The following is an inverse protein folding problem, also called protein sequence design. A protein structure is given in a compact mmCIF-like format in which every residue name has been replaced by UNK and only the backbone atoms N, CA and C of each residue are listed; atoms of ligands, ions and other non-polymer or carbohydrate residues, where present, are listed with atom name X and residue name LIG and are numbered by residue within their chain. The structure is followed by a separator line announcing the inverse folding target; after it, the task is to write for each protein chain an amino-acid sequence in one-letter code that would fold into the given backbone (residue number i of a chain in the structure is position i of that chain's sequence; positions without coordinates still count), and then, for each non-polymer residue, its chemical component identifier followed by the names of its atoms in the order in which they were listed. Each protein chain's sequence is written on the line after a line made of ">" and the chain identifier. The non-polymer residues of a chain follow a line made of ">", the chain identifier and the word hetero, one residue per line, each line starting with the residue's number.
data_IF_339788827069
#
_entry.id   IF_339788827069
#
_cell.length_a   1.000
_cell.length_b   1.000
_cell.length_c   1.000
_cell.angle_alpha   90.00
_cell.angle_beta   90.00
_cell.angle_gamma   90.00
#
_symmetry.space_group_name_H-M   'P 1'
#
loop_
_entity.id
_entity.type
_entity.pdbx_description
1 polymer ?
#
# COMPACT_ATOMS: atom_id res chain seq x y z
N UNK A 1 -11.05 24.45 -32.05
CA UNK A 1 -9.89 24.48 -31.18
C UNK A 1 -10.81 23.32 -29.77
N UNK A 2 -10.57 21.47 -29.74
CA UNK A 2 -11.40 21.54 -28.64
C UNK A 2 -11.71 22.26 -27.57
N UNK A 3 -12.79 22.34 -26.97
CA UNK A 3 -13.57 22.67 -26.45
C UNK A 3 -12.83 22.23 -24.89
N UNK A 4 -12.14 22.76 -23.61
CA UNK A 4 -11.12 22.40 -22.56
C UNK A 4 -12.58 21.43 -21.73
N UNK A 5 -13.15 19.97 -22.21
CA UNK A 5 -14.10 19.48 -21.58
C UNK A 5 -13.83 19.26 -20.17
N UNK A 6 -12.79 19.94 -19.33
CA UNK A 6 -12.87 19.58 -17.88
C UNK A 6 -14.02 18.96 -17.23
N UNK A 7 -14.37 18.38 -16.79
CA UNK A 7 -15.63 17.56 -15.83
C UNK A 7 -16.22 18.78 -14.56
N UNK A 8 -17.23 19.49 -14.54
CA UNK A 8 -17.36 19.92 -13.40
C UNK A 8 -17.67 19.23 -11.84
N UNK A 9 -17.47 20.15 -11.00
CA UNK A 9 -17.01 19.71 -9.66
C UNK A 9 -17.92 18.87 -9.10
N UNK A 10 -19.39 18.99 -9.20
CA UNK A 10 -20.43 17.85 -9.41
C UNK A 10 -19.97 16.56 -9.91
N UNK A 11 -19.28 16.62 -11.42
CA UNK A 11 -19.05 15.31 -11.88
C UNK A 11 -17.77 14.74 -10.94
N UNK A 12 -16.99 15.41 -10.90
CA UNK A 12 -15.94 14.84 -10.45
C UNK A 12 -16.05 14.11 -8.93
N UNK A 13 -17.00 14.97 -8.22
CA UNK A 13 -17.48 14.27 -6.79
C UNK A 13 -18.73 13.36 -7.03
N UNK A 14 -19.37 13.13 -8.27
CA UNK A 14 -19.85 11.79 -8.52
C UNK A 14 -19.22 10.26 -8.92
N UNK A 15 -17.75 11.18 -9.31
CA UNK A 15 -16.93 9.87 -9.99
C UNK A 15 -16.43 9.77 -8.55
N UNK A 16 -16.26 10.98 -8.15
CA UNK A 16 -15.42 10.04 -6.64
C UNK A 16 -15.61 9.18 -5.64
N UNK A 17 -17.18 9.52 -5.22
CA UNK A 17 -17.82 8.47 -5.14
C UNK A 17 -18.83 7.09 -5.45
N UNK A 18 -18.40 7.30 -6.43
CA UNK A 18 -19.02 5.65 -7.33
C UNK A 18 -18.50 4.43 -6.93
N UNK A 19 -17.55 4.57 -6.03
CA UNK A 19 -16.97 3.14 -5.11
C UNK A 19 -17.46 2.80 -4.34
N UNK A 20 -17.76 4.22 -3.40
CA UNK A 20 -18.29 4.55 -1.84
C UNK A 20 -19.91 3.98 -2.24
N UNK A 21 -20.45 3.91 -2.97
CA UNK A 21 -21.81 3.91 -2.68
C UNK A 21 -22.24 2.54 -3.23
N UNK A 22 -21.72 2.32 -4.35
CA UNK A 22 -21.43 0.39 -4.58
C UNK A 22 -20.32 -0.11 -3.01
N UNK A 23 -19.59 0.24 -2.54
CA UNK A 23 -18.73 -0.59 -1.17
C UNK A 23 -20.36 -1.06 -0.48
N UNK A 24 -20.84 0.39 -0.10
CA UNK A 24 -22.23 0.30 0.89
C UNK A 24 -23.48 -0.81 0.90
N UNK A 25 -23.21 -1.02 -0.96
CA UNK A 25 -24.35 -1.80 -1.11
C UNK A 25 -23.80 -3.34 -1.17
N UNK A 26 -22.33 -3.33 -1.50
CA UNK A 26 -21.69 -4.97 -1.76
C UNK A 26 -21.77 -5.86 -1.07
N UNK A 27 -22.18 -7.34 -1.01
CA UNK A 27 -21.57 -8.86 -0.44
C UNK A 27 -20.45 -9.16 0.38
N UNK A 28 -20.35 -8.58 1.55
CA UNK A 28 -19.26 -8.97 2.36
C UNK A 28 -18.95 -9.88 2.72
N UNK A 29 -17.24 -10.45 2.53
CA UNK A 29 -16.44 -11.48 3.55
C UNK A 29 -16.74 -11.19 5.09
N UNK A 30 -16.90 -12.12 5.45
CA UNK A 30 -16.55 -12.04 6.72
C UNK A 30 -15.11 -11.26 7.23
N UNK A 31 -15.50 -10.59 8.12
CA UNK A 31 -13.92 -9.64 8.46
C UNK A 31 -12.50 -10.30 8.47
N UNK A 32 -12.87 -11.66 9.75
CA UNK A 32 -12.06 -12.83 10.02
C UNK A 32 -11.05 -13.52 8.61
N UNK A 33 -11.96 -13.67 7.88
CA UNK A 33 -11.37 -14.71 6.33
C UNK A 33 -11.03 -13.36 5.52
N UNK A 34 -11.49 -12.15 5.15
CA UNK A 34 -10.89 -11.01 4.50
C UNK A 34 -9.78 -10.73 5.30
N UNK A 35 -9.40 -10.54 6.47
CA UNK A 35 -8.22 -10.19 6.95
C UNK A 35 -7.30 -11.18 6.63
N UNK A 36 -7.16 -12.78 6.64
CA UNK A 36 -6.58 -13.73 6.45
C UNK A 36 -6.07 -13.72 5.31
N UNK A 37 -7.02 -13.30 4.25
CA UNK A 37 -7.08 -13.55 2.60
C UNK A 37 -5.78 -12.55 2.34
N UNK A 38 -6.49 -11.29 2.77
CA UNK A 38 -5.42 -9.87 2.98
C UNK A 38 -4.42 -10.35 2.96
N UNK A 39 -3.90 -10.75 4.45
CA UNK A 39 -1.96 -11.21 4.82
C UNK A 39 -1.84 -12.28 3.83
N UNK A 40 -2.53 -13.45 3.56
CA UNK A 40 -1.76 -14.39 2.59
C UNK A 40 -1.38 -13.72 1.10
N UNK A 41 -2.08 -12.58 0.78
CA UNK A 41 -1.82 -12.31 -0.36
C UNK A 41 -0.98 -11.31 -0.51
N UNK A 42 -0.79 -10.43 0.56
CA UNK A 42 0.39 -9.83 1.13
C UNK A 42 1.62 -10.25 1.27
N UNK A 43 1.74 -11.73 1.68
CA UNK A 43 3.31 -12.45 2.20
C UNK A 43 3.25 -13.28 0.87
N UNK A 44 2.40 -13.41 0.02
CA UNK A 44 2.77 -14.54 -1.47
C UNK A 44 3.86 -13.03 -2.33
N UNK A 45 3.68 -11.66 -1.98
CA UNK A 45 4.24 -10.91 -2.91
C UNK A 45 5.24 -10.03 -1.71
N UNK A 46 5.74 -9.59 -2.41
CA UNK A 46 7.44 -8.85 -1.78
C UNK A 46 7.71 -7.49 -2.79
N UNK A 47 6.83 -6.99 -3.84
CA UNK A 47 6.92 -5.64 -4.05
C UNK A 47 5.79 -4.85 -4.63
N UNK A 48 5.88 -3.32 -4.28
CA UNK A 48 4.87 -2.89 -3.86
C UNK A 48 5.39 -1.81 -5.43
N UNK A 49 4.12 -0.98 -5.20
CA UNK A 49 3.96 0.58 -5.98
C UNK A 49 3.99 1.84 -4.53
N UNK A 50 4.90 2.26 -4.32
CA UNK A 50 4.71 3.62 -3.33
C UNK A 50 4.45 4.75 -3.48
N UNK A 51 3.17 5.34 -3.31
CA UNK A 51 3.01 6.93 -3.77
C UNK A 51 2.66 7.79 -2.42
N UNK A 52 3.40 8.42 -2.87
CA UNK A 52 3.69 9.58 -1.43
C UNK A 52 3.69 11.37 -2.13
N UNK A 53 2.96 11.84 -1.80
CA UNK A 53 2.61 13.20 -2.19
C UNK A 53 2.51 14.57 -1.38
N UNK A 54 2.85 15.57 -1.51
CA UNK A 54 3.16 16.72 -0.22
C UNK A 54 2.51 18.38 -1.61
N UNK A 55 2.09 18.74 -1.53
CA UNK A 55 1.45 19.97 -2.39
C UNK A 55 1.37 19.59 -3.69
N UNK A 56 1.71 19.65 -4.82
CA UNK A 56 1.99 19.78 -6.03
C UNK A 56 3.29 18.12 -6.52
N UNK A 57 3.86 17.94 -5.45
CA UNK A 57 4.79 17.43 -5.65
C UNK A 57 4.16 15.70 -5.26
N UNK A 58 4.00 14.70 -6.35
CA UNK A 58 3.64 13.60 -6.56
C UNK A 58 4.88 12.51 -6.83
N UNK A 59 5.45 11.63 -5.88
CA UNK A 59 6.26 10.45 -6.51
C UNK A 59 5.50 9.15 -6.12
N UNK A 60 5.57 7.80 -7.38
CA UNK A 60 5.17 6.86 -7.20
C UNK A 60 6.53 6.33 -7.33
N UNK A 61 6.91 4.92 -6.75
CA UNK A 61 8.69 4.12 -6.64
C UNK A 61 7.91 2.82 -6.24
N UNK A 62 8.41 1.82 -7.25
CA UNK A 62 8.69 0.89 -7.27
C UNK A 62 9.19 0.34 -6.29
N UNK A 63 9.09 -0.56 -4.93
CA UNK A 63 9.85 -0.79 -4.33
C UNK A 63 9.63 -2.01 -3.85
N UNK A 64 10.82 -2.92 -2.67
CA UNK A 64 10.35 -4.44 -2.30
C UNK A 64 10.28 -4.03 -0.79
N UNK A 65 9.28 -4.88 -0.53
CA UNK A 65 9.08 -4.42 0.95
C UNK A 65 8.76 -6.27 1.78
N UNK A 66 8.57 -6.00 3.04
CA UNK A 66 8.36 -7.28 4.15
C UNK A 66 7.17 -6.64 4.41
N UNK A 67 6.02 -8.00 5.21
CA UNK A 67 5.21 -7.70 6.15
C UNK A 67 5.40 -8.27 7.58
N UNK A 68 5.28 -7.76 9.02
CA UNK A 68 5.45 -8.29 9.63
C UNK A 68 4.68 -7.33 10.97
N UNK A 69 4.22 -7.79 12.11
CA UNK A 69 3.34 -6.89 13.31
C UNK A 69 2.60 -5.96 12.80
N UNK A 70 1.70 -6.32 11.50
CA UNK A 70 0.74 -5.67 10.88
C UNK A 70 1.30 -4.37 10.27
N UNK A 71 2.69 -4.35 9.72
CA UNK A 71 3.53 -3.04 9.25
C UNK A 71 4.38 -3.62 7.84
N UNK A 72 4.25 -3.13 7.24
CA UNK A 72 4.89 -2.43 6.02
C UNK A 72 6.03 -2.26 6.39
N UNK A 73 7.60 -2.93 5.86
CA UNK A 73 8.86 -2.29 6.44
C UNK A 73 9.66 -2.56 5.11
N UNK A 74 10.27 -1.00 4.56
CA UNK A 74 10.72 -0.97 3.11
C UNK A 74 12.25 -0.41 3.96
N UNK A 75 13.20 -1.17 3.62
CA UNK A 75 14.62 -0.44 3.27
C UNK A 75 15.10 0.20 1.96
N UNK A 76 15.13 1.60 2.16
CA UNK A 76 15.49 2.21 0.84
C UNK A 76 17.10 3.30 0.86
N UNK A 77 17.72 3.21 -0.05
CA UNK A 77 19.06 3.73 -0.16
C UNK A 77 18.90 5.73 -0.08
N UNK A 78 17.17 6.05 -0.38
CA UNK A 78 17.14 7.10 -0.87
C UNK A 78 16.16 7.82 -1.45
N UNK A 79 16.14 8.74 -2.23
CA UNK A 79 15.32 9.26 -3.37
C UNK A 79 14.21 10.38 -3.29
N UNK A 80 13.78 10.74 -4.17
CA UNK A 80 12.85 12.45 -4.03
C UNK A 80 11.28 11.55 -3.27
N UNK A 81 11.35 10.36 -2.76
CA UNK A 81 9.99 10.11 -2.11
C UNK A 81 9.69 10.85 -0.36
N UNK A 82 11.38 11.21 -0.18
CA UNK A 82 11.57 11.70 1.05
C UNK A 82 11.45 13.03 1.21
N UNK A 83 11.23 14.04 -0.36
CA UNK A 83 10.81 14.91 0.11
C UNK A 83 9.26 14.97 0.58
N UNK A 84 8.45 14.45 0.06
CA UNK A 84 6.91 14.27 0.21
C UNK A 84 7.02 13.40 1.75
N UNK A 85 7.93 12.68 2.04
CA UNK A 85 7.67 12.03 3.40
C UNK A 85 7.81 12.68 4.70
N UNK A 86 8.61 13.98 4.20
CA UNK A 86 9.00 14.98 5.27
C UNK A 86 8.22 15.37 5.81
N UNK A 87 7.10 16.23 4.79
CA UNK A 87 5.71 17.16 4.70
C UNK A 87 4.60 16.06 5.28
N UNK A 88 4.04 15.07 4.75
CA UNK A 88 3.24 14.22 4.52
C UNK A 88 3.58 12.82 4.86
N UNK A 89 2.60 12.18 6.11
CA UNK A 89 3.12 10.72 6.34
C UNK A 89 2.00 9.95 5.40
N UNK A 90 1.39 10.61 4.85
CA UNK A 90 0.19 9.19 4.46
C UNK A 90 0.33 9.31 3.36
N UNK A 91 0.51 7.73 3.08
CA UNK A 91 0.93 6.89 1.64
C UNK A 91 -0.22 5.90 1.11
N UNK A 92 -0.24 5.76 -0.08
CA UNK A 92 -0.75 4.92 -0.50
C UNK A 92 -0.05 3.48 -1.07
N UNK A 93 0.39 2.36 -0.46
CA UNK A 93 1.04 1.47 -1.41
C UNK A 93 -0.02 0.58 -2.18
N UNK A 94 0.85 0.25 -3.14
CA UNK A 94 -0.32 -0.94 -4.11
C UNK A 94 0.88 -1.93 -4.42
N UNK A 95 -0.50 -3.41 -4.47
CA UNK A 95 0.14 -4.71 -5.12
C UNK A 95 -0.73 -5.22 -5.67
N UNK A 96 0.03 -5.18 -6.70
CA UNK A 96 -1.38 -6.42 -7.50
C UNK A 96 -0.48 -7.38 -8.79
N UNK A 97 -1.42 -8.06 -9.02
CA UNK A 97 -0.82 -8.95 -10.35
C UNK A 97 -0.92 -8.59 -11.44
N UNK A 98 -0.35 -9.24 -12.66
CA UNK A 98 -0.34 -8.63 -13.85
C UNK A 98 -2.15 -8.99 -14.47
N UNK A 99 -2.13 -8.12 -15.47
CA UNK A 99 -3.68 -8.25 -15.62
C UNK A 99 -3.39 -9.27 -16.62
N UNK A 100 -4.67 -10.36 -16.53
CA UNK A 100 -5.17 -11.50 -17.14
C UNK A 100 -6.67 -11.33 -17.42
N UNK A 101 -7.45 -10.67 -17.60
CA UNK A 101 -8.50 -10.38 -17.63
C UNK A 101 -9.47 -9.95 -16.62
N UNK A 102 -10.86 -9.48 -16.77
CA UNK A 102 -11.68 -9.19 -15.68
C UNK A 102 -12.10 -10.39 -14.26
N UNK A 103 -12.00 -11.32 -15.12
CA UNK A 103 -12.42 -12.80 -14.67
C UNK A 103 -11.13 -13.17 -13.09
N UNK A 104 -9.70 -12.42 -13.63
CA UNK A 104 -8.61 -12.99 -12.84
C UNK A 104 -8.15 -11.87 -12.32
N UNK A 105 -8.87 -11.09 -11.76
CA UNK A 105 -8.35 -9.08 -11.82
C UNK A 105 -7.53 -9.57 -9.48
N UNK A 106 -6.86 -9.05 -9.46
CA UNK A 106 -6.12 -9.16 -8.10
C UNK A 106 -5.45 -7.81 -7.92
N UNK A 107 -5.33 -7.01 -6.99
CA UNK A 107 -4.36 -5.84 -6.38
C UNK A 107 -5.26 -5.43 -5.48
N UNK A 108 -4.70 -4.45 -4.56
CA UNK A 108 -5.04 -3.81 -3.23
C UNK A 108 -4.38 -2.83 -3.10
N UNK A 109 -4.95 -1.66 -2.33
CA UNK A 109 -4.49 -0.45 -2.58
C UNK A 109 -4.56 -0.14 -0.52
N UNK A 110 -3.32 0.09 -0.37
CA UNK A 110 -3.52 0.05 1.24
C UNK A 110 -2.96 1.56 1.80
N UNK A 111 -4.04 2.33 1.92
CA UNK A 111 -3.85 3.65 2.63
C UNK A 111 -3.26 3.36 3.82
N UNK A 112 -2.07 4.46 4.16
CA UNK A 112 -1.58 4.07 5.39
C UNK A 112 -0.62 5.17 6.10
N UNK A 113 0.33 5.13 7.34
CA UNK A 113 0.87 6.49 7.76
C UNK A 113 2.24 5.71 8.10
N UNK A 114 2.99 6.24 7.32
CA UNK A 114 4.77 6.00 7.06
C UNK A 114 5.32 6.78 8.29
N UNK A 115 6.49 5.97 8.96
CA UNK A 115 7.67 6.52 9.71
C UNK A 115 8.39 6.27 9.37
N UNK A 116 9.61 7.13 9.61
CA UNK A 116 10.98 6.72 9.18
C UNK A 116 11.78 6.20 10.66
N UNK A 117 12.23 5.21 10.59
CA UNK A 117 12.83 4.33 11.77
C UNK A 117 13.83 4.72 11.55
N UNK A 118 14.46 5.20 13.15
CA UNK A 118 15.90 5.72 13.23
C UNK A 118 16.79 4.61 12.95
N UNK A 119 17.74 4.79 12.04
CA UNK A 119 19.07 3.57 12.17
C UNK A 119 19.28 3.04 13.10
N UNK A 120 19.78 1.99 13.20
CA UNK A 120 20.30 1.13 14.24
C UNK A 120 19.37 1.13 15.20
N UNK A 121 18.22 1.80 15.52
CA UNK A 121 17.61 1.70 16.46
C UNK A 121 17.23 0.08 16.80
N UNK A 122 16.65 -0.41 17.99
CA UNK A 122 16.18 -1.82 18.07
C UNK A 122 14.90 -2.04 17.16
N UNK A 123 13.94 -1.54 16.93
CA UNK A 123 12.96 -1.40 15.70
C UNK A 123 13.92 -1.85 14.33
N UNK A 124 14.81 -0.60 14.44
CA UNK A 124 15.58 -0.91 12.99
C UNK A 124 16.11 -2.42 12.81
N UNK A 125 17.03 -2.92 13.74
CA UNK A 125 17.27 -4.05 14.51
C UNK A 125 16.86 -5.28 13.71
N UNK A 126 15.68 -5.09 14.07
CA UNK A 126 14.23 -6.46 13.79
C UNK A 126 13.62 -6.34 12.83
N UNK A 127 14.04 -5.63 12.21
CA UNK A 127 13.52 -5.42 10.71
C UNK A 127 14.66 -5.61 9.81
N UNK A 128 15.89 -5.63 10.11
CA UNK A 128 16.54 -6.39 9.34
C UNK A 128 17.14 -7.52 9.28
N UNK A 129 16.75 -7.99 10.89
CA UNK A 129 16.96 -9.79 11.35
C UNK A 129 15.13 -10.41 10.22
N UNK A 130 14.39 -9.88 10.68
CA UNK A 130 12.98 -10.65 10.27
C UNK A 130 13.44 -10.73 8.30
N UNK A 131 14.29 -9.30 7.73
CA UNK A 131 14.61 -9.63 6.42
C UNK A 131 15.96 -10.15 6.15
N UNK A 132 16.31 -10.71 7.21
CA UNK A 132 18.06 -11.90 6.92
C UNK A 132 18.82 -10.51 6.31
N UNK A 133 19.17 -9.34 6.78
CA UNK A 133 20.17 -8.54 6.39
C UNK A 133 21.20 -8.42 6.90
N UNK A 134 22.10 -8.86 7.06
CA UNK A 134 23.48 -8.68 7.92
C UNK A 134 23.54 -7.33 8.35
N UNK A 135 23.62 -7.20 9.53
CA UNK A 135 23.79 -6.10 10.36
C UNK A 135 24.86 -5.15 9.91
N UNK A 136 25.93 -6.11 10.11
CA UNK A 136 27.27 -5.62 9.94
C UNK A 136 27.44 -5.09 7.88
N UNK A 137 26.59 -5.70 7.48
CA UNK A 137 26.37 -5.22 6.16
C UNK A 137 26.15 -3.51 5.84
N UNK A 138 24.87 -3.46 6.81
CA UNK A 138 24.35 -1.95 6.99
C UNK A 138 25.32 -0.95 7.42
N UNK A 139 26.04 -1.36 8.54
CA UNK A 139 27.02 -0.42 9.16
C UNK A 139 28.42 -0.08 8.39
N UNK A 140 28.73 -1.07 7.65
CA UNK A 140 29.76 -1.14 6.60
C UNK A 140 29.52 0.43 5.35
N UNK A 141 28.18 0.25 4.87
CA UNK A 141 27.54 2.01 4.43
C UNK A 141 28.20 2.92 4.96
N UNK A 142 28.06 3.50 3.53
CA UNK A 142 28.87 4.98 3.64
C UNK A 142 27.60 5.62 4.38
N UNK A 143 26.64 5.70 4.52
CA UNK A 143 25.41 5.94 4.86
C UNK A 143 24.63 4.75 5.33
N UNK A 144 23.76 5.30 6.54
CA UNK A 144 22.76 3.79 6.94
C UNK A 144 21.73 3.83 6.04
N UNK A 145 21.02 2.65 5.41
CA UNK A 145 19.77 2.76 4.76
C UNK A 145 18.84 3.32 5.84
N UNK A 146 17.86 3.99 4.57
CA UNK A 146 16.13 4.63 5.21
C UNK A 146 15.65 3.25 5.84
N UNK A 147 14.89 3.33 6.94
CA UNK A 147 13.93 2.52 6.84
C UNK A 147 12.53 3.11 7.09
N UNK A 148 11.38 2.52 5.77
CA UNK A 148 10.12 3.22 6.45
C UNK A 148 9.30 2.04 6.66
N UNK A 149 8.60 2.43 7.79
CA UNK A 149 7.37 1.34 8.76
C UNK A 149 6.02 2.35 7.85
N UNK A 150 5.23 1.31 7.62
CA UNK A 150 3.87 1.46 6.89
C UNK A 150 2.87 1.21 8.05
N UNK A 151 2.08 1.83 8.22
CA UNK A 151 1.12 1.05 9.33
C UNK A 151 -0.01 1.38 8.66
N UNK A 152 -0.99 0.23 8.33
CA UNK A 152 -2.20 -0.04 7.10
C UNK A 152 -3.18 1.25 8.07
N UNK A 153 -4.34 1.84 7.46
CA UNK A 153 -5.56 2.12 8.11
C UNK A 153 -6.76 1.61 7.29
N UNK A 154 -6.42 1.69 6.05
CA UNK A 154 -7.54 0.88 5.45
C UNK A 154 -6.84 -0.19 4.33
N UNK A 155 -7.77 -1.02 4.08
CA UNK A 155 -6.87 -2.07 2.58
C UNK A 155 -8.07 -2.41 1.78
N UNK A 156 -8.00 -1.78 0.43
CA UNK A 156 -8.66 -2.14 -0.59
C UNK A 156 -8.51 -3.32 -1.57
N UNK A 157 -9.04 -4.65 -1.36
CA UNK A 157 -8.49 -5.37 -2.41
C UNK A 157 -9.73 -6.55 -3.04
N UNK A 158 -9.26 -5.76 -4.08
CA UNK A 158 -10.13 -6.37 -5.50
C UNK A 158 -9.04 -7.56 -5.59
N UNK A 159 -9.85 -8.80 -5.71
CA UNK A 159 -10.55 -10.27 -6.17
C UNK A 159 -11.31 -10.65 -6.52
N UNK A 160 -11.27 -10.84 -8.10
CA UNK A 160 -12.25 -12.07 -8.57
C UNK A 160 -12.47 -13.23 -7.92
N UNK A 161 -11.75 -14.03 -7.04
CA UNK A 161 -11.63 -15.10 -6.19
C UNK A 161 -12.92 -14.91 -5.30
N UNK A 162 -13.02 -14.07 -5.31
CA UNK A 162 -14.16 -13.66 -3.52
C UNK A 162 -15.66 -14.26 -4.43
N UNK A 163 -15.90 -14.16 -5.85
CA UNK A 163 -17.35 -14.54 -5.92
C UNK A 163 -17.44 -15.88 -6.07
N UNK A 164 -16.43 -17.09 -5.71
CA UNK A 164 -16.87 -18.15 -5.62
C UNK A 164 -17.32 -18.37 -4.39
N UNK A 165 -16.78 -17.55 -3.45
CA UNK A 165 -17.10 -17.68 -1.93
C UNK A 165 -19.15 -16.62 -1.57
N UNK A 166 -19.55 -15.96 -3.02
CA UNK A 166 -20.36 -15.16 -2.91
C UNK A 166 -20.96 -13.82 -2.79
N UNK A 167 -19.63 -13.35 -2.58
CA UNK A 167 -18.99 -12.06 -2.45
C UNK A 167 -18.39 -10.91 -3.18
N UNK A 168 -18.90 -9.53 -3.38
CA UNK A 168 -18.54 -9.08 -4.56
C UNK A 168 -16.84 -8.58 -4.59
N UNK A 169 -16.23 -8.33 -5.83
CA UNK A 169 -14.78 -8.98 -5.92
C UNK A 169 -14.10 -7.67 -5.16
N UNK A 170 -14.74 -6.66 -4.50
CA UNK A 170 -13.92 -5.52 -4.24
C UNK A 170 -14.19 -5.75 -2.56
N UNK A 171 -13.68 -5.83 -1.51
CA UNK A 171 -13.49 -5.78 -0.42
C UNK A 171 -13.07 -4.70 0.51
N UNK A 172 -13.57 -4.38 1.39
CA UNK A 172 -12.27 -3.67 1.94
C UNK A 172 -12.22 -3.51 3.86
N UNK A 173 -11.18 -3.87 4.33
CA UNK A 173 -10.95 -4.00 5.36
C UNK A 173 -10.15 -2.83 6.35
N UNK A 174 -11.03 -2.61 7.05
CA UNK A 174 -10.30 -1.67 8.09
C UNK A 174 -9.09 -1.55 9.39
N UNK A 175 -8.14 -1.22 9.40
CA UNK A 175 -7.03 -1.29 9.98
C UNK A 175 -6.54 -0.78 11.15
N UNK A 176 -7.18 -1.50 12.67
CA UNK A 176 -6.53 -0.75 13.63
C UNK A 176 -5.13 0.01 13.90
#
# INVERSE_FOLDING_TARGET
>A
MPENTDLSHEEYERAANYWKEKDAQSKKLDQDALKKTVEEYIQANNTCALATAAGDFVRCTPLEYTYHDDCFWIFSEGGEKFYALEKNKNVCLVIFDKYEGFGKLKGMQVTGLASIVEPFSQEYVQAADFRKIPLKALEKMPHPMNLIKIKPKKIEFVNSDFKKDGADSRQTLICD
#
